data_IF_871068771362
#
_entry.id   IF_871068771362
#
_cell.length_a   1.000
_cell.length_b   1.000
_cell.length_c   1.000
_cell.angle_alpha   90.00
_cell.angle_beta   90.00
_cell.angle_gamma   90.00
#
_symmetry.space_group_name_H-M   'P 1'
#
loop_
_entity.id
_entity.type
_entity.pdbx_description
1 polymer ?
#
# COMPACT_ATOMS: atom_id res chain seq x y z
N UNK A 1 28.40 -4.45 2.08
CA UNK A 1 26.98 -5.02 2.28
C UNK A 1 26.32 -3.93 3.33
N UNK A 2 26.70 -3.89 4.55
CA UNK A 2 26.55 -3.17 5.73
C UNK A 2 25.77 -1.46 5.45
N UNK A 3 27.87 -1.24 5.08
CA UNK A 3 27.67 0.31 4.61
C UNK A 3 26.52 0.43 3.16
N UNK A 4 26.26 -0.38 2.70
CA UNK A 4 25.08 0.34 1.51
C UNK A 4 24.03 0.22 1.86
N UNK A 5 23.80 -0.09 2.48
CA UNK A 5 21.99 -0.29 3.41
C UNK A 5 22.23 0.72 4.27
N UNK A 6 22.98 1.36 5.03
CA UNK A 6 22.77 2.58 5.59
C UNK A 6 22.95 4.23 4.66
N UNK A 7 23.69 3.77 3.89
CA UNK A 7 24.03 4.90 2.97
C UNK A 7 22.14 4.82 1.64
N UNK A 8 21.70 3.77 2.01
CA UNK A 8 20.63 3.67 0.80
C UNK A 8 19.55 4.28 1.64
N UNK A 9 19.79 4.17 2.93
CA UNK A 9 18.74 5.03 4.11
C UNK A 9 18.79 6.49 4.13
N UNK A 10 19.35 7.17 3.84
CA UNK A 10 20.10 8.35 3.52
C UNK A 10 19.45 8.80 2.22
N UNK A 11 19.84 7.89 1.22
CA UNK A 11 19.15 8.44 -0.05
C UNK A 11 18.10 9.66 -0.51
N UNK A 12 16.72 9.40 -0.39
CA UNK A 12 15.70 9.82 -0.06
C UNK A 12 15.53 11.83 0.57
N UNK A 13 16.19 11.58 1.49
CA UNK A 13 16.20 12.84 2.09
C UNK A 13 17.70 13.77 1.43
N UNK A 14 18.71 12.86 1.38
CA UNK A 14 19.61 13.65 0.18
C UNK A 14 18.99 14.32 -0.80
N UNK A 15 18.84 13.26 -1.87
CA UNK A 15 17.88 13.99 -3.29
C UNK A 15 17.13 15.04 -2.94
N UNK A 16 16.20 14.93 -1.69
CA UNK A 16 15.20 15.82 -1.60
C UNK A 16 15.86 17.26 -0.75
N UNK A 17 17.54 16.97 -0.41
CA UNK A 17 17.82 18.56 0.47
C UNK A 17 17.96 18.47 1.73
N UNK A 18 17.50 17.36 2.38
CA UNK A 18 16.87 17.05 3.76
C UNK A 18 17.88 17.21 4.66
N UNK A 19 19.09 16.50 4.09
CA UNK A 19 20.20 16.06 4.44
C UNK A 19 20.62 16.84 5.43
N UNK A 20 21.23 16.44 6.81
CA UNK A 20 22.32 16.85 7.18
C UNK A 20 23.70 17.19 6.54
N UNK A 21 24.98 18.43 6.83
CA UNK A 21 26.34 17.99 6.22
C UNK A 21 26.86 17.14 6.09
N UNK A 22 27.50 16.44 7.33
CA UNK A 22 28.27 15.29 7.38
C UNK A 22 27.64 13.91 6.73
N UNK A 23 26.10 13.95 6.67
CA UNK A 23 25.70 12.81 5.86
C UNK A 23 25.63 13.23 4.15
N UNK A 24 25.49 14.58 3.99
CA UNK A 24 26.15 14.54 2.56
C UNK A 24 27.03 14.62 1.99
N UNK A 25 27.94 14.44 2.85
CA UNK A 25 29.37 14.12 2.08
C UNK A 25 29.77 12.72 2.59
N UNK A 26 29.23 12.00 3.40
CA UNK A 26 29.44 10.20 3.40
C UNK A 26 28.80 10.28 2.73
N UNK A 27 27.02 10.12 2.04
CA UNK A 27 26.40 9.45 0.79
C UNK A 27 27.60 10.37 -0.20
N UNK A 28 28.19 11.26 -0.72
CA UNK A 28 28.74 11.39 -2.16
C UNK A 28 29.87 10.71 -1.73
N UNK A 29 30.61 10.71 -0.96
CA UNK A 29 31.97 9.83 -1.04
C UNK A 29 31.76 8.19 -1.31
N UNK A 30 30.65 7.66 -0.36
CA UNK A 30 30.61 5.88 -0.93
C UNK A 30 29.68 5.97 -2.39
N UNK A 31 29.16 7.35 -2.60
CA UNK A 31 28.22 7.12 -4.24
C UNK A 31 29.34 7.15 -5.68
N UNK A 32 31.11 7.98 -5.24
CA UNK A 32 32.13 8.01 -5.82
C UNK A 32 32.73 6.61 -5.65
N UNK A 33 32.37 5.68 -4.93
CA UNK A 33 33.30 4.43 -4.78
C UNK A 33 32.83 3.19 -5.03
N UNK A 34 31.21 3.33 -4.82
CA UNK A 34 30.22 2.38 -5.01
C UNK A 34 29.83 2.11 -6.31
N UNK A 35 29.57 1.46 -7.27
CA UNK A 35 28.73 2.07 -9.14
C UNK A 35 27.18 1.51 -8.23
N UNK A 36 26.57 0.49 -7.18
CA UNK A 36 25.51 0.17 -6.94
C UNK A 36 24.50 1.17 -6.13
N UNK A 37 25.49 2.05 -4.89
CA UNK A 37 24.73 2.97 -4.86
C UNK A 37 24.69 4.49 -5.81
N UNK A 38 26.01 4.43 -6.53
CA UNK A 38 25.82 5.58 -7.70
C UNK A 38 24.19 5.26 -8.63
N UNK A 39 24.39 4.36 -8.95
CA UNK A 39 23.16 3.88 -9.61
C UNK A 39 21.74 3.93 -9.25
N UNK A 40 21.65 3.95 -7.88
CA UNK A 40 20.47 4.34 -6.74
C UNK A 40 20.33 5.45 -6.77
N UNK A 41 21.08 6.60 -6.48
CA UNK A 41 21.80 7.99 -6.42
C UNK A 41 20.86 7.97 -7.51
N UNK A 42 21.56 7.90 -8.99
CA UNK A 42 20.75 8.18 -10.41
C UNK A 42 19.66 7.83 -10.43
N UNK A 43 18.74 6.71 -10.09
CA UNK A 43 17.45 6.37 -10.30
C UNK A 43 16.82 7.19 -9.11
N UNK A 44 17.07 7.38 -8.24
CA UNK A 44 16.62 8.30 -7.42
C UNK A 44 16.01 9.78 -7.53
N UNK A 45 17.00 10.58 -8.09
CA UNK A 45 17.51 12.19 -8.84
C UNK A 45 16.32 11.99 -10.09
N UNK A 46 15.74 10.97 -11.08
CA UNK A 46 15.45 10.75 -12.23
C UNK A 46 14.21 11.07 -11.53
N UNK A 47 13.58 10.26 -10.53
CA UNK A 47 12.26 10.00 -10.28
C UNK A 47 11.84 11.28 -9.58
N UNK A 48 12.67 12.26 -8.72
CA UNK A 48 12.60 13.02 -8.14
C UNK A 48 12.20 14.40 -9.20
N UNK A 49 12.90 14.47 -10.22
CA UNK A 49 12.66 15.19 -11.50
C UNK A 49 11.54 15.26 -12.29
N UNK A 50 11.07 13.65 -12.43
CA UNK A 50 9.75 13.26 -13.26
C UNK A 50 9.14 13.51 -12.56
N UNK A 51 8.72 13.53 -11.15
CA UNK A 51 7.85 14.29 -10.28
C UNK A 51 7.76 15.86 -10.09
N UNK A 52 8.94 16.55 -10.32
CA UNK A 52 8.91 18.07 -10.32
C UNK A 52 7.98 18.52 -11.94
N UNK A 53 8.77 17.62 -12.57
CA UNK A 53 8.18 18.31 -13.66
C UNK A 53 6.68 17.80 -14.17
N UNK A 54 6.08 16.85 -13.30
CA UNK A 54 4.71 17.10 -12.74
C UNK A 54 4.19 17.56 -12.13
N UNK A 55 4.92 18.32 -11.56
CA UNK A 55 4.42 19.33 -9.96
C UNK A 55 3.19 19.79 -10.36
N UNK A 56 2.87 20.52 -11.20
CA UNK A 56 1.55 21.49 -11.61
C UNK A 56 0.42 20.35 -11.57
N UNK A 57 0.51 19.35 -12.64
CA UNK A 57 -0.55 18.83 -12.86
C UNK A 57 -0.76 17.60 -11.48
N UNK A 58 0.39 17.83 -10.25
CA UNK A 58 -0.11 16.27 -9.10
C UNK A 58 -0.93 17.42 -7.96
N UNK A 59 -0.54 18.91 -8.56
CA UNK A 59 -1.74 19.66 -7.64
C UNK A 59 -2.68 19.58 -7.63
N UNK A 60 -3.70 18.92 -7.25
CA UNK A 60 -4.78 18.81 -6.73
C UNK A 60 -5.08 19.82 -5.57
N UNK A 61 -5.69 20.82 -6.00
CA UNK A 61 -6.16 21.57 -4.90
C UNK A 61 -6.83 21.12 -4.00
N UNK A 62 -6.36 20.57 -2.60
CA UNK A 62 -7.75 20.33 -1.73
C UNK A 62 -9.03 21.29 -1.48
N UNK A 63 -10.34 19.98 -1.36
CA UNK A 63 -11.35 21.18 -1.56
C UNK A 63 -11.69 21.99 -0.61
N UNK A 64 -12.09 23.60 -0.63
CA UNK A 64 -12.26 24.49 0.21
C UNK A 64 -13.06 23.67 1.75
N UNK A 65 -13.77 22.39 1.45
CA UNK A 65 -14.34 21.81 2.73
C UNK A 65 -13.53 21.19 3.42
N UNK A 66 -12.25 20.48 2.52
CA UNK A 66 -11.32 19.77 3.58
C UNK A 66 -10.20 21.04 4.28
N UNK A 67 -9.85 22.19 3.26
CA UNK A 67 -9.25 23.09 3.59
C UNK A 67 -9.90 23.97 5.54
N UNK A 68 -11.17 24.07 5.10
CA UNK A 68 -12.04 24.42 6.02
C UNK A 68 -11.89 23.69 7.29
N UNK A 69 -11.58 22.37 7.21
CA UNK A 69 -11.75 21.23 7.89
C UNK A 69 -10.14 21.24 8.86
N UNK A 70 -9.51 21.33 8.23
CA UNK A 70 -7.92 21.31 8.78
C UNK A 70 -7.90 22.66 9.94
N UNK A 71 -8.47 23.58 8.75
CA UNK A 71 -7.72 25.17 9.69
C UNK A 71 -8.68 24.76 11.26
N UNK A 72 -10.42 24.83 11.03
CA UNK A 72 -11.02 24.13 12.91
C UNK A 72 -10.12 23.03 13.44
N UNK A 73 -9.75 22.47 12.89
CA UNK A 73 -9.01 21.60 13.70
C UNK A 73 -7.30 21.68 14.40
N UNK A 74 -6.92 23.16 13.15
CA UNK A 74 -5.78 23.87 13.94
C UNK A 74 -6.25 24.63 15.08
N UNK A 75 -6.97 25.10 14.90
CA UNK A 75 -7.69 26.20 15.96
C UNK A 75 -8.23 25.45 16.93
N UNK A 76 -8.60 24.72 17.36
CA UNK A 76 -9.20 23.58 18.25
C UNK A 76 -7.86 22.83 19.22
N UNK A 77 -7.34 22.71 18.41
CA UNK A 77 -5.55 22.45 19.01
C UNK A 77 -5.16 23.19 19.79
N UNK A 78 -5.16 24.67 19.29
CA UNK A 78 -4.46 25.60 19.80
C UNK A 78 -5.64 26.07 20.83
N UNK A 79 -6.80 25.97 21.04
CA UNK A 79 -7.59 26.71 21.87
C UNK A 79 -7.98 25.71 23.15
N UNK A 80 -7.18 24.56 23.14
CA UNK A 80 -7.40 23.95 24.07
C UNK A 80 -6.41 23.80 25.65
N UNK A 81 -6.69 24.89 26.21
CA UNK A 81 -5.46 25.46 27.17
C UNK A 81 -5.75 23.40 28.18
N UNK A 82 -4.75 23.08 28.40
CA UNK A 82 -4.12 21.98 29.08
C UNK A 82 -4.56 22.25 30.75
N UNK A 83 -5.85 23.23 31.25
CA UNK A 83 -6.08 23.48 32.42
C UNK A 83 -7.02 22.26 32.25
N UNK A 84 -5.89 20.92 32.73
CA UNK A 84 -6.57 19.67 33.62
C UNK A 84 -7.29 20.54 35.44
N UNK A 85 -8.43 20.47 35.48
CA UNK A 85 -8.60 20.92 37.16
C UNK A 85 -7.95 19.89 37.74
N UNK A 86 -7.10 20.50 38.76
CA UNK A 86 -6.70 20.01 39.99
C UNK A 86 -7.36 19.61 41.23
N UNK A 87 -8.31 19.01 40.52
CA UNK A 87 -9.50 18.43 41.91
C UNK A 87 -8.37 16.82 42.52
N UNK A 88 -8.92 17.56 43.82
CA UNK A 88 -8.15 16.23 44.88
C UNK A 88 -8.60 15.31 44.83
N UNK A 89 -8.06 14.38 44.03
CA UNK A 89 -8.47 12.77 43.76
C UNK A 89 -8.87 11.27 45.34
N UNK A 90 -9.79 11.85 46.58
CA UNK A 90 -9.65 11.43 47.35
C UNK A 90 -10.95 10.03 47.59
N UNK A 91 -11.84 10.45 47.32
CA UNK A 91 -13.01 9.65 48.06
C UNK A 91 -13.82 8.68 46.95
N UNK A 92 -14.30 9.58 45.77
CA UNK A 92 -15.39 9.17 44.48
C UNK A 92 -14.65 8.61 44.06
N UNK A 93 -13.43 8.62 43.50
CA UNK A 93 -12.92 7.88 42.25
C UNK A 93 -12.23 6.39 42.84
N UNK A 94 -11.89 6.35 44.22
CA UNK A 94 -11.81 5.23 44.94
C UNK A 94 -13.03 3.60 44.32
N UNK A 95 -13.92 3.98 44.26
CA UNK A 95 -15.18 3.01 44.10
C UNK A 95 -15.53 2.88 43.33
N UNK A 96 -15.24 3.86 41.82
CA UNK A 96 -15.76 3.86 40.81
C UNK A 96 -14.81 3.38 39.43
N UNK A 97 -13.46 3.46 40.58
CA UNK A 97 -12.38 2.94 39.13
C UNK A 97 -12.21 1.96 39.06
N UNK A 98 -12.83 0.38 39.53
CA UNK A 98 -12.33 -0.95 39.45
C UNK A 98 -13.78 -1.01 38.09
N UNK A 99 -14.73 -0.30 38.64
CA UNK A 99 -16.22 -0.55 37.35
C UNK A 99 -15.51 0.29 35.91
N UNK A 100 -15.01 1.35 35.75
CA UNK A 100 -14.17 2.61 34.71
C UNK A 100 -13.29 1.23 33.90
N UNK A 101 -12.15 0.51 34.85
CA UNK A 101 -11.35 0.03 34.07
C UNK A 101 -11.62 -1.11 33.56
N UNK A 102 -12.97 -1.72 34.39
CA UNK A 102 -13.68 -2.82 33.72
C UNK A 102 -14.66 -2.83 32.45
N UNK A 103 -14.90 -1.51 32.29
CA UNK A 103 -15.76 -0.87 31.19
C UNK A 103 -14.86 -0.79 29.98
N UNK A 104 -13.98 -0.39 30.71
CA UNK A 104 -12.91 0.10 29.31
C UNK A 104 -12.28 -0.96 28.71
N UNK A 105 -11.81 -2.17 29.79
CA UNK A 105 -11.33 -3.55 28.71
C UNK A 105 -12.21 -3.87 27.94
N UNK A 106 -13.52 -3.90 28.49
CA UNK A 106 -14.64 -4.75 28.29
C UNK A 106 -15.10 -3.37 26.51
N UNK A 107 -15.08 -2.62 26.53
CA UNK A 107 -15.20 -2.10 25.14
C UNK A 107 -14.09 -1.91 24.21
N UNK A 108 -12.52 -2.03 24.67
CA UNK A 108 -11.66 -2.85 24.21
C UNK A 108 -11.36 -3.82 23.55
N UNK A 109 -11.85 -4.74 24.36
CA UNK A 109 -11.80 -6.21 23.60
C UNK A 109 -12.64 -6.45 22.73
N UNK A 110 -14.58 -5.42 23.34
CA UNK A 110 -15.14 -6.05 22.05
C UNK A 110 -15.29 -5.17 21.00
N UNK A 111 -14.23 -4.34 21.01
CA UNK A 111 -13.89 -3.36 20.05
C UNK A 111 -12.81 -4.46 18.96
N UNK A 112 -12.14 -4.80 19.88
CA UNK A 112 -10.73 -5.61 18.55
C UNK A 112 -11.56 -6.89 18.45
N UNK A 113 -12.57 -7.69 19.16
CA UNK A 113 -12.48 -9.08 18.82
C UNK A 113 -13.96 -8.58 18.08
N UNK A 114 -14.63 -7.92 18.44
CA UNK A 114 -16.26 -7.37 17.91
C UNK A 114 -16.13 -6.83 16.70
N UNK A 115 -15.59 -5.68 16.79
CA UNK A 115 -15.45 -4.56 15.26
C UNK A 115 -14.46 -5.38 14.78
N UNK A 116 -13.61 -6.49 14.61
CA UNK A 116 -12.90 -7.13 13.16
C UNK A 116 -11.24 -6.29 13.29
N UNK A 117 -11.13 -5.82 14.21
CA UNK A 117 -9.92 -4.76 13.88
C UNK A 117 -8.82 -5.74 13.84
N UNK A 118 -8.75 -7.14 14.06
CA UNK A 118 -8.16 -8.14 14.44
C UNK A 118 -8.43 -9.18 12.90
N UNK A 119 -9.02 -8.89 11.68
CA UNK A 119 -9.55 -9.70 10.67
C UNK A 119 -8.15 -9.32 9.85
N UNK A 120 -6.65 -9.81 9.73
CA UNK A 120 -5.92 -10.37 8.62
C UNK A 120 -6.25 -9.54 7.25
N UNK A 121 -7.56 -10.37 6.99
CA UNK A 121 -8.15 -10.25 5.56
C UNK A 121 -8.71 -8.65 5.37
N UNK A 122 -9.24 -7.81 6.42
CA UNK A 122 -9.60 -6.52 6.33
C UNK A 122 -8.72 -5.34 6.51
N UNK A 123 -7.41 -5.77 6.79
CA UNK A 123 -6.90 -5.01 6.72
C UNK A 123 -5.78 -5.04 5.38
N UNK A 124 -5.58 -6.59 5.11
CA UNK A 124 -5.05 -6.92 3.80
C UNK A 124 -5.88 -6.25 2.70
N UNK A 125 -7.20 -5.92 2.58
CA UNK A 125 -7.99 -5.80 1.75
C UNK A 125 -8.25 -4.04 1.91
N UNK A 126 -8.02 -3.32 2.64
CA UNK A 126 -7.77 -1.90 3.08
C UNK A 126 -6.30 -1.73 2.32
N UNK A 127 -5.32 -2.15 2.24
CA UNK A 127 -4.24 -2.01 2.02
C UNK A 127 -4.02 -1.98 0.61
N UNK A 128 -4.43 -2.78 -0.09
CA UNK A 128 -4.79 -3.76 -1.59
C UNK A 128 -4.93 -2.55 -2.34
N UNK A 129 -6.53 -2.26 -1.25
CA UNK A 129 -7.55 -0.92 -1.67
C UNK A 129 -6.45 0.36 -2.11
N UNK A 130 -6.05 0.60 -1.12
CA UNK A 130 -4.62 1.88 -1.10
C UNK A 130 -3.96 1.85 -2.12
N UNK A 131 -3.20 1.00 -2.29
CA UNK A 131 -2.47 0.60 -3.20
C UNK A 131 -3.17 0.39 -4.83
N UNK A 132 -4.42 0.15 -4.61
CA UNK A 132 -4.51 0.03 -6.22
C UNK A 132 -4.96 1.44 -6.65
N UNK A 133 -5.72 2.04 -5.82
CA UNK A 133 -5.58 3.99 -6.54
C UNK A 133 -4.32 4.34 -6.46
N UNK A 134 -3.14 4.23 -5.69
CA UNK A 134 -1.89 4.68 -5.81
C UNK A 134 -1.43 4.15 -6.82
N UNK A 135 -1.19 3.15 -7.14
CA UNK A 135 -0.08 2.72 -8.40
C UNK A 135 -1.01 2.93 -10.03
N UNK A 136 -1.93 2.24 -9.70
CA UNK A 136 -3.23 2.56 -11.17
C UNK A 136 -3.03 4.17 -11.63
N UNK A 137 -3.12 5.28 -10.95
CA UNK A 137 -2.69 6.81 -11.12
C UNK A 137 -1.15 6.54 -12.23
N UNK A 138 -0.30 5.61 -11.74
CA UNK A 138 1.07 5.87 -12.62
C UNK A 138 1.08 4.63 -13.49
N UNK A 139 0.14 4.11 -13.91
CA UNK A 139 0.57 2.98 -15.21
C UNK A 139 0.04 3.52 -16.33
N UNK A 140 -0.17 4.41 -17.02
CA UNK A 140 -0.85 4.90 -18.04
C UNK A 140 0.21 5.50 -19.07
N UNK A 141 -0.07 4.90 -20.48
CA UNK A 141 0.31 5.69 -22.03
C UNK A 141 1.30 4.92 -22.29
N UNK A 142 2.15 3.68 -21.89
CA UNK A 142 2.87 2.68 -22.38
C UNK A 142 2.13 1.44 -23.12
N UNK A 143 3.12 0.57 -23.87
CA UNK A 143 2.60 -0.52 -24.94
C UNK A 143 2.08 -1.91 -23.56
N UNK A 144 1.43 -2.26 -23.86
CA UNK A 144 1.14 -3.56 -22.78
C UNK A 144 2.37 -4.55 -22.39
N UNK A 145 2.44 -4.84 -21.34
CA UNK A 145 3.93 -5.55 -20.73
C UNK A 145 3.32 -7.11 -21.34
N UNK A 146 4.56 -7.44 -21.43
CA UNK A 146 4.64 -9.18 -21.67
C UNK A 146 5.03 -9.98 -20.57
N UNK A 147 3.83 -10.89 -20.11
CA UNK A 147 3.93 -11.37 -19.02
C UNK A 147 5.19 -12.35 -18.78
N UNK A 148 5.51 -13.02 -19.43
CA UNK A 148 6.76 -14.12 -19.39
C UNK A 148 8.03 -13.27 -19.22
N UNK A 149 8.43 -11.61 -19.78
CA UNK A 149 9.20 -11.22 -19.57
C UNK A 149 8.87 -10.59 -18.30
N UNK A 150 7.46 -10.44 -17.68
CA UNK A 150 7.80 -9.57 -16.45
C UNK A 150 8.06 -10.55 -15.29
N UNK A 151 7.63 -11.80 -15.42
CA UNK A 151 7.75 -12.73 -14.47
C UNK A 151 9.10 -12.74 -14.34
N UNK A 152 10.11 -12.79 -15.26
CA UNK A 152 11.33 -13.42 -15.08
C UNK A 152 11.94 -12.36 -14.89
N UNK A 153 12.06 -11.26 -15.01
CA UNK A 153 12.46 -9.68 -14.45
C UNK A 153 11.99 -9.90 -12.96
N UNK A 154 10.92 -9.99 -12.74
CA UNK A 154 10.15 -10.20 -11.18
C UNK A 154 11.00 -11.45 -10.50
N UNK A 155 11.74 -13.05 -11.07
CA UNK A 155 12.30 -13.61 -10.38
C UNK A 155 13.42 -13.08 -10.20
N UNK A 156 14.26 -13.08 -11.04
CA UNK A 156 15.51 -12.36 -11.40
C UNK A 156 15.81 -11.04 -10.24
N UNK A 157 14.54 -10.54 -10.12
CA UNK A 157 15.19 -8.78 -9.14
C UNK A 157 14.75 -9.65 -7.54
N UNK A 158 13.89 -10.18 -7.57
CA UNK A 158 13.24 -10.37 -6.10
C UNK A 158 13.45 -11.85 -5.27
N UNK A 159 13.60 -12.97 -6.49
CA UNK A 159 14.63 -14.47 -5.93
C UNK A 159 13.41 -15.31 -5.40
N UNK A 160 12.10 -15.16 -5.87
CA UNK A 160 10.86 -16.11 -6.13
C UNK A 160 9.96 -15.51 -7.42
N UNK A 161 9.83 -17.02 -7.92
CA UNK A 161 8.70 -16.85 -9.43
C UNK A 161 7.72 -16.49 -8.75
N UNK A 162 6.95 -15.66 -10.01
CA UNK A 162 4.91 -15.68 -10.15
C UNK A 162 5.02 -16.19 -11.58
N UNK A 163 3.94 -16.47 -11.45
CA UNK A 163 3.05 -17.10 -12.75
C UNK A 163 1.70 -15.21 -13.02
N UNK A 164 2.47 -14.81 -14.03
CA UNK A 164 1.82 -13.31 -14.58
C UNK A 164 0.53 -14.30 -15.64
N UNK A 165 -0.86 -14.39 -15.46
CA UNK A 165 -1.52 -14.19 -16.59
C UNK A 165 -1.46 -13.31 -17.45
N UNK A 166 -1.55 -13.94 -18.77
CA UNK A 166 -1.73 -13.20 -20.10
C UNK A 166 -2.67 -11.81 -20.42
N UNK A 167 -2.28 -11.50 -21.13
CA UNK A 167 -3.53 -10.55 -21.69
C UNK A 167 -4.44 -11.43 -22.66
N UNK A 168 -5.56 -11.16 -22.29
CA UNK A 168 -6.94 -12.11 -23.02
C UNK A 168 -7.86 -10.77 -23.97
N UNK A 169 -7.61 -10.42 -25.42
CA UNK A 169 -9.10 -9.86 -26.05
C UNK A 169 -10.03 -10.53 -25.84
N UNK A 170 -10.20 -11.72 -25.63
CA UNK A 170 -11.50 -12.61 -25.23
C UNK A 170 -12.25 -11.92 -24.40
N UNK A 171 -11.44 -11.48 -23.01
CA UNK A 171 -11.85 -11.35 -21.37
C UNK A 171 -11.65 -9.46 -21.66
N UNK A 172 -11.31 -9.16 -22.94
CA UNK A 172 -10.97 -7.32 -22.55
C UNK A 172 -9.54 -6.82 -21.53
N UNK A 173 -8.61 -8.45 -21.30
CA UNK A 173 -7.92 -7.96 -20.36
C UNK A 173 -6.65 -7.12 -21.01
N UNK A 174 -5.90 -6.93 -20.36
CA UNK A 174 -4.43 -6.26 -20.66
C UNK A 174 -3.43 -6.36 -19.76
N UNK A 175 -2.30 -6.74 -19.60
CA UNK A 175 -1.25 -6.61 -18.38
C UNK A 175 -0.52 -5.17 -18.64
N UNK A 176 -0.57 -4.14 -18.13
CA UNK A 176 -0.03 -2.99 -17.89
C UNK A 176 1.53 -2.90 -17.39
N UNK A 177 1.52 -3.58 -16.48
CA UNK A 177 3.15 -3.54 -15.34
C UNK A 177 2.97 -4.71 -14.25
N UNK A 178 3.95 -5.34 -13.76
CA UNK A 178 4.51 -5.90 -12.44
C UNK A 178 5.18 -5.06 -11.77
N UNK A 179 5.10 -4.55 -10.61
CA UNK A 179 5.79 -4.36 -9.45
C UNK A 179 5.60 -4.55 -8.16
N UNK A 180 6.80 -4.37 -7.43
CA UNK A 180 6.55 -4.26 -5.82
C UNK A 180 5.61 -3.67 -5.14
N UNK A 181 4.38 -3.93 -4.80
CA UNK A 181 4.04 -2.90 -3.81
C UNK A 181 4.13 -3.62 -2.18
N UNK A 182 3.96 -2.51 -1.24
CA UNK A 182 3.88 -2.74 0.20
C UNK A 182 2.61 -3.11 1.34
N UNK A 183 2.11 -4.66 0.74
CA UNK A 183 0.82 -4.90 1.70
C UNK A 183 1.55 -5.69 2.85
N UNK A 184 1.62 -5.71 4.26
CA UNK A 184 1.86 -6.15 5.06
C UNK A 184 3.63 -6.11 5.43
N UNK A 185 3.85 -6.86 5.60
CA UNK A 185 5.70 -7.16 5.29
C UNK A 185 6.52 -7.48 4.13
N UNK A 186 5.52 -6.50 3.24
CA UNK A 186 7.09 -6.11 2.16
C UNK A 186 7.36 -7.00 1.36
N UNK A 187 6.65 -7.85 0.79
CA UNK A 187 6.74 -8.51 -0.01
C UNK A 187 5.49 -9.42 -1.12
N UNK A 188 5.02 -7.96 -1.96
CA UNK A 188 3.85 -8.30 -2.79
C UNK A 188 4.07 -8.08 -3.89
N UNK A 189 3.83 -9.03 -5.01
CA UNK A 189 3.59 -8.65 -6.23
C UNK A 189 2.37 -8.46 -6.95
N UNK A 190 2.23 -6.96 -7.49
CA UNK A 190 1.16 -6.30 -7.51
C UNK A 190 1.57 -6.08 -9.26
N UNK A 191 0.46 -7.08 -10.27
CA UNK A 191 -0.11 -7.28 -11.14
C UNK A 191 -0.85 -6.17 -11.62
N UNK A 192 -0.59 -5.16 -12.53
CA UNK A 192 -1.45 -4.18 -12.86
C UNK A 192 -2.09 -4.45 -14.30
N UNK A 193 -3.43 -4.60 -14.55
CA UNK A 193 -4.32 -5.04 -15.74
C UNK A 193 -5.29 -3.85 -15.65
N UNK A 194 -5.56 -3.42 -17.26
CA UNK A 194 -6.77 -2.82 -17.59
C UNK A 194 -7.95 -4.05 -17.59
N UNK A 195 -8.72 -3.77 -17.21
CA UNK A 195 -9.95 -4.88 -17.65
C UNK A 195 -11.32 -4.11 -18.54
N UNK A 196 -11.53 -4.04 -19.42
CA UNK A 196 -12.61 -3.11 -19.85
C UNK A 196 -12.49 -2.01 -20.12
N UNK A 197 -11.18 -1.18 -20.21
CA UNK A 197 -10.77 -0.01 -20.05
C UNK A 197 -10.55 0.32 -18.82
N UNK A 198 -10.99 -0.41 -17.60
CA UNK A 198 -10.96 0.15 -16.15
C UNK A 198 -9.33 -0.35 -15.87
N UNK A 199 -8.79 0.29 -14.67
CA UNK A 199 -7.85 -0.18 -13.86
C UNK A 199 -8.03 -1.15 -12.98
N UNK A 200 -7.82 -2.96 -13.29
CA UNK A 200 -7.31 -3.74 -12.30
C UNK A 200 -6.16 -4.51 -11.70
N UNK A 201 -6.43 -4.51 -10.51
CA UNK A 201 -5.37 -4.92 -10.09
C UNK A 201 -5.09 -6.67 -8.61
N UNK A 202 -3.96 -7.30 -9.12
CA UNK A 202 -4.03 -8.38 -8.57
C UNK A 202 -2.70 -7.94 -7.69
N UNK A 203 -2.89 -8.65 -6.62
CA UNK A 203 -1.45 -8.84 -5.56
C UNK A 203 -1.14 -10.25 -5.26
N UNK A 204 -0.14 -10.45 -5.66
CA UNK A 204 0.47 -12.06 -5.37
C UNK A 204 1.47 -11.90 -4.06
N UNK A 205 0.78 -12.61 -2.48
CA UNK A 205 1.17 -12.55 -1.37
C UNK A 205 2.54 -13.79 -1.54
N UNK A 206 3.51 -14.42 -1.26
CA UNK A 206 4.17 -15.49 -1.42
C UNK A 206 3.92 -16.32 -0.50
N UNK A 207 2.78 -16.11 0.80
CA UNK A 207 2.23 -17.32 1.17
C UNK A 207 0.60 -17.39 1.61
N UNK A 208 0.51 -18.74 1.68
CA UNK A 208 -0.78 -18.94 2.15
C UNK A 208 -1.18 -18.23 3.33
N UNK A 209 -2.36 -17.31 3.41
CA UNK A 209 -3.32 -16.35 4.87
C UNK A 209 -3.83 -16.73 4.66
N UNK A 210 -4.69 -17.47 3.88
CA UNK A 210 -6.61 -17.84 3.76
C UNK A 210 -6.30 -18.89 3.75
N UNK A 211 -7.03 -19.57 4.47
CA UNK A 211 -7.74 -20.90 3.74
C UNK A 211 -8.08 -21.33 2.84
N UNK A 212 -8.69 -22.64 3.03
CA UNK A 212 -9.85 -22.86 1.26
C UNK A 212 -10.64 -21.46 0.92
N UNK A 213 -11.70 -20.44 1.52
CA UNK A 213 -12.28 -20.45 1.02
C UNK A 213 -12.03 -18.68 0.41
N UNK A 214 -12.78 -17.94 -0.70
CA UNK A 214 -13.03 -17.25 -0.98
C UNK A 214 -13.14 -15.78 -0.67
N UNK A 215 -12.83 -14.85 -0.02
CA UNK A 215 -13.50 -13.66 0.78
C UNK A 215 -13.68 -12.98 -0.47
N UNK A 216 -15.32 -11.88 -0.60
CA UNK A 216 -15.35 -11.01 -1.14
C UNK A 216 -15.62 -9.34 -0.20
N UNK A 217 -14.74 -8.41 0.04
CA UNK A 217 -14.60 -7.55 0.64
C UNK A 217 -15.22 -6.10 0.13
N UNK A 218 -16.22 -5.07 0.01
CA UNK A 218 -16.42 -4.03 -0.49
C UNK A 218 -15.39 -2.84 0.61
N UNK A 219 -15.09 -2.06 -0.08
CA UNK A 219 -14.31 -0.85 0.36
C UNK A 219 -13.63 0.46 -0.55
N UNK A 220 -13.99 1.49 0.04
CA UNK A 220 -13.97 2.70 -0.98
C UNK A 220 -14.14 2.38 -2.32
N UNK A 221 -15.44 1.98 -2.68
CA UNK A 221 -16.08 1.59 -3.88
C UNK A 221 -15.36 0.76 -4.73
N UNK A 222 -14.72 0.02 -4.03
CA UNK A 222 -13.86 -1.34 -5.09
C UNK A 222 -13.72 -2.41 -4.29
N UNK A 223 -14.57 -3.28 -5.01
CA UNK A 223 -14.79 -4.85 -4.60
C UNK A 223 -13.06 -5.48 -4.91
N UNK A 224 -13.06 -6.52 -3.41
CA UNK A 224 -11.71 -7.43 -3.08
C UNK A 224 -12.25 -8.40 -3.57
N UNK A 225 -11.72 -9.05 -3.94
CA UNK A 225 -11.82 -10.69 -4.17
C UNK A 225 -10.05 -11.63 -4.03
N UNK A 226 -10.56 -12.17 -2.90
CA UNK A 226 -9.24 -13.15 -1.92
C UNK A 226 -9.33 -14.48 -2.07
N UNK A 227 -8.46 -14.95 -2.49
CA UNK A 227 -8.36 -16.40 -2.27
C UNK A 227 -6.60 -17.17 -2.39
N UNK A 228 -6.83 -18.24 -1.59
CA UNK A 228 -5.22 -19.51 -1.55
C UNK A 228 -5.29 -20.21 -2.66
N UNK A 229 -4.20 -20.57 -3.15
CA UNK A 229 -3.87 -21.50 -4.43
C UNK A 229 -2.37 -21.61 -3.85
N UNK A 230 -1.79 -22.73 -4.26
CA UNK A 230 -0.22 -23.29 -4.58
C UNK A 230 0.25 -22.87 -3.38
N UNK A 231 -0.35 -22.33 -2.14
CA UNK A 231 0.38 -21.47 -0.69
C UNK A 231 0.54 -20.11 -1.11
N UNK A 232 0.06 -19.43 -2.07
CA UNK A 232 -0.24 -18.18 -2.14
C UNK A 232 -1.49 -17.42 -1.61
N UNK A 233 -1.59 -16.44 -1.22
CA UNK A 233 -2.75 -15.82 -1.14
C UNK A 233 -2.84 -14.19 -2.74
N UNK A 234 -3.90 -14.24 -2.94
CA UNK A 234 -4.40 -13.44 -3.80
C UNK A 234 -5.01 -12.19 -4.27
N UNK A 235 -5.24 -11.11 -3.62
CA UNK A 235 -5.97 -10.32 -4.04
C UNK A 235 -6.70 -9.55 -5.55
N UNK A 236 -7.63 -9.68 -5.76
CA UNK A 236 -8.04 -8.71 -6.70
C UNK A 236 -8.94 -7.47 -6.07
N UNK A 237 -8.13 -6.47 -7.03
CA UNK A 237 -9.11 -5.20 -6.52
C UNK A 237 -9.53 -4.76 -8.08
N UNK A 238 -10.94 -4.19 -7.48
CA UNK A 238 -11.61 -3.97 -9.00
C UNK A 238 -12.84 -2.50 -8.59
N UNK A 239 -12.91 -1.69 -9.52
CA UNK A 239 -13.95 -1.08 -9.17
C UNK A 239 -15.73 -1.35 -9.16
N UNK A 240 -15.52 -2.62 -10.44
CA UNK A 240 -16.63 -3.43 -10.43
C UNK A 240 -17.50 -3.95 -9.18
N UNK A 241 -18.58 -3.78 -9.54
CA UNK A 241 -19.47 -4.86 -8.71
C UNK A 241 -19.47 -5.96 -8.87
N UNK A 242 -19.64 -6.92 -7.69
CA UNK A 242 -19.59 -8.34 -8.00
C UNK A 242 -21.20 -8.81 -9.16
N UNK A 243 -20.20 -9.11 -10.09
CA UNK A 243 -21.58 -9.57 -11.20
C UNK A 243 -20.53 -11.26 -12.08
N UNK A 244 -21.68 -11.30 -12.81
CA UNK A 244 -20.90 -13.25 -13.48
C UNK A 244 -19.89 -12.46 -14.37
N UNK A 245 -19.60 -11.23 -14.60
CA UNK A 245 -18.10 -11.64 -15.51
C UNK A 245 -16.94 -11.50 -14.78
N UNK A 246 -17.04 -10.54 -13.30
CA UNK A 246 -15.83 -10.75 -12.84
C UNK A 246 -15.71 -12.33 -12.17
N UNK A 247 -16.72 -13.10 -11.76
CA UNK A 247 -16.56 -14.54 -11.32
C UNK A 247 -15.72 -15.12 -12.26
N UNK A 248 -15.89 -14.84 -13.90
CA UNK A 248 -15.40 -15.45 -14.98
C UNK A 248 -14.45 -15.14 -15.04
N UNK A 249 -13.90 -13.99 -14.79
CA UNK A 249 -12.04 -12.99 -15.02
C UNK A 249 -11.70 -13.72 -13.74
N UNK A 250 -12.21 -13.98 -12.39
CA UNK A 250 -11.14 -14.81 -11.34
C UNK A 250 -11.22 -15.69 -11.51
N UNK A 251 -12.04 -17.05 -11.82
CA UNK A 251 -12.07 -17.82 -12.67
C UNK A 251 -10.91 -18.25 -13.74
N UNK A 252 -10.86 -16.98 -14.39
CA UNK A 252 -9.92 -17.17 -15.82
C UNK A 252 -8.13 -17.15 -15.06
N UNK A 253 -8.40 -15.95 -14.26
CA UNK A 253 -6.61 -15.97 -13.47
C UNK A 253 -6.78 -16.88 -12.70
N UNK A 254 -7.35 -17.75 -11.83
CA UNK A 254 -7.09 -18.74 -10.60
C UNK A 254 -6.07 -20.25 -11.92
N UNK A 255 -7.60 -20.16 -12.99
CA UNK A 255 -6.81 -21.50 -13.94
C UNK A 255 -5.66 -20.78 -14.67
N UNK A 256 -5.24 -20.09 -15.08
CA UNK A 256 -3.42 -18.86 -15.04
C UNK A 256 -2.61 -18.85 -14.63
N UNK A 257 -3.11 -19.40 -12.69
CA UNK A 257 -1.74 -18.76 -11.79
C UNK A 257 -1.06 -20.59 -12.11
N UNK A 258 -1.06 -21.33 -12.65
CA UNK A 258 -0.19 -22.94 -12.50
C UNK A 258 0.53 -22.47 -13.63
#
# INVERSE_FOLDING_TARGET
>A
MNECREVEALLGAYVDGETASCDCDRVRRHAESCACCRDLLGAQRAVREAVRARATGLRACASPRLKARCASYAIRRRSTPSRLPRASPGAFVRRWVPLSVAATLVLAVTAVFGFGLNHKVQALAFQSTLDHVKCTRFTGGGPPADPLEAARQWQAKFGWPITVPASSGASNLQLRAVRRCAVTDGRVAHLIYTWMGEPLSVYVLPKGTLGDATEFVHRFRHNSVMWSQNDRTYIMVTPHGRDPELDRLVSHIRASAF
#
